data_IF_098513062941
#
_entry.id   IF_098513062941
#
_cell.length_a   1.000
_cell.length_b   1.000
_cell.length_c   1.000
_cell.angle_alpha   90.00
_cell.angle_beta   90.00
_cell.angle_gamma   90.00
#
_symmetry.space_group_name_H-M   'P 1'
#
loop_
_entity.id
_entity.type
_entity.pdbx_description
1 polymer ?
#
# COMPACT_ATOMS: atom_id res chain seq x y z
N UNK A 1 -43.44 34.77 -22.93
CA UNK A 1 -43.03 34.21 -22.69
C UNK A 1 -41.56 34.40 -23.21
N UNK A 2 -41.45 35.21 -23.82
CA UNK A 2 -39.69 35.81 -24.14
C UNK A 2 -39.64 36.05 -22.80
N UNK A 3 -39.60 36.81 -22.08
CA UNK A 3 -38.99 37.09 -20.78
C UNK A 3 -38.52 35.91 -20.06
N UNK A 4 -39.72 35.02 -19.56
CA UNK A 4 -39.28 33.38 -19.06
C UNK A 4 -38.12 32.76 -20.15
N UNK A 5 -38.12 32.57 -21.03
CA UNK A 5 -37.55 32.36 -21.77
C UNK A 5 -36.07 33.26 -21.15
N UNK A 6 -35.84 34.20 -21.44
CA UNK A 6 -34.62 34.83 -21.23
C UNK A 6 -34.16 34.81 -19.60
N UNK A 7 -34.84 34.77 -19.01
CA UNK A 7 -34.40 34.29 -17.09
C UNK A 7 -33.84 32.54 -17.12
N UNK A 8 -34.50 32.33 -17.64
CA UNK A 8 -34.01 30.57 -17.63
C UNK A 8 -32.57 30.74 -18.23
N UNK A 9 -32.54 31.18 -19.71
CA UNK A 9 -31.38 31.16 -19.95
C UNK A 9 -29.81 31.43 -19.57
N UNK A 10 -29.92 32.91 -18.93
CA UNK A 10 -29.81 33.96 -17.99
C UNK A 10 -29.44 32.42 -16.79
N UNK A 11 -30.21 31.93 -16.05
CA UNK A 11 -30.31 31.36 -15.12
C UNK A 11 -29.07 30.05 -14.97
N UNK A 12 -29.61 29.32 -16.59
CA UNK A 12 -29.00 28.45 -16.66
C UNK A 12 -26.78 28.78 -17.20
N UNK A 13 -26.68 29.80 -18.14
CA UNK A 13 -25.40 30.49 -17.94
C UNK A 13 -24.94 30.94 -16.37
N UNK A 14 -25.36 31.62 -15.87
CA UNK A 14 -25.28 31.62 -14.32
C UNK A 14 -24.63 30.76 -13.58
N UNK A 15 -25.27 29.54 -13.48
CA UNK A 15 -25.18 27.88 -12.87
C UNK A 15 -23.82 27.65 -13.91
N UNK A 16 -23.63 27.52 -15.33
CA UNK A 16 -22.57 26.95 -15.61
C UNK A 16 -21.59 27.98 -15.56
N UNK A 17 -21.38 29.04 -15.19
CA UNK A 17 -20.61 30.02 -15.01
C UNK A 17 -19.59 29.10 -13.57
N UNK A 18 -20.77 29.22 -12.62
CA UNK A 18 -20.37 28.99 -11.38
C UNK A 18 -19.82 27.66 -10.91
N UNK A 19 -19.92 26.62 -11.80
CA UNK A 19 -20.07 25.49 -12.22
C UNK A 19 -18.35 24.96 -12.74
N UNK A 20 -18.38 25.49 -13.43
CA UNK A 20 -17.02 25.77 -14.00
C UNK A 20 -15.86 26.42 -12.80
N UNK A 21 -16.16 27.49 -12.57
CA UNK A 21 -15.67 27.95 -11.38
C UNK A 21 -15.37 27.31 -10.59
N UNK A 22 -16.08 26.12 -10.36
CA UNK A 22 -16.19 25.25 -8.68
C UNK A 22 -15.03 24.16 -9.09
N UNK A 23 -15.22 23.64 -10.25
CA UNK A 23 -14.64 22.63 -10.83
C UNK A 23 -13.11 23.05 -10.61
N UNK A 24 -12.81 24.00 -11.34
CA UNK A 24 -11.55 24.69 -11.84
C UNK A 24 -10.85 24.74 -10.09
N UNK A 25 -11.62 25.29 -9.29
CA UNK A 25 -11.49 25.57 -7.66
C UNK A 25 -10.76 24.15 -7.46
N UNK A 26 -11.81 23.19 -7.65
CA UNK A 26 -11.63 21.49 -7.19
C UNK A 26 -10.11 20.91 -7.77
N UNK A 27 -10.28 20.93 -9.05
CA UNK A 27 -8.95 20.90 -10.16
C UNK A 27 -7.32 21.24 -9.39
N UNK A 28 -7.38 23.07 -8.60
CA UNK A 28 -6.44 23.56 -8.09
C UNK A 28 -6.11 22.58 -7.13
N UNK A 29 -7.12 22.49 -6.19
CA UNK A 29 -6.90 22.00 -4.87
C UNK A 29 -6.36 20.51 -4.94
N UNK A 30 -6.88 19.63 -5.82
CA UNK A 30 -5.92 18.47 -6.16
C UNK A 30 -4.61 18.42 -7.15
N UNK A 31 -4.21 19.45 -7.17
CA UNK A 31 -2.58 20.04 -7.56
C UNK A 31 -1.94 20.40 -6.58
N UNK A 32 -2.27 21.22 -4.97
CA UNK A 32 -1.29 21.62 -4.30
C UNK A 32 -1.26 20.53 -3.30
N UNK A 33 0.20 20.73 -2.82
CA UNK A 33 0.65 20.07 -1.76
C UNK A 33 0.23 20.84 -0.30
N UNK A 34 -1.00 20.45 0.71
CA UNK A 34 -1.30 20.92 1.57
C UNK A 34 0.60 21.20 2.33
N UNK A 35 -0.05 22.95 2.71
CA UNK A 35 1.06 23.36 3.95
C UNK A 35 1.81 22.31 5.15
N UNK A 36 0.80 21.83 5.78
CA UNK A 36 1.38 20.58 6.96
C UNK A 36 2.27 19.86 6.29
N UNK A 37 1.66 19.29 5.05
CA UNK A 37 2.25 17.98 4.56
C UNK A 37 3.49 18.67 3.76
N UNK A 38 3.64 19.65 3.51
CA UNK A 38 4.61 20.33 3.01
C UNK A 38 5.70 20.34 4.15
N UNK A 39 5.74 20.51 5.00
CA UNK A 39 6.64 20.75 6.21
C UNK A 39 7.42 19.32 6.36
N UNK A 40 6.82 18.03 6.37
CA UNK A 40 7.25 16.61 6.21
C UNK A 40 7.65 15.96 5.35
N UNK A 41 7.77 16.44 4.46
CA UNK A 41 8.75 15.59 3.43
C UNK A 41 9.77 16.91 3.45
N UNK A 42 10.93 15.42 2.31
CA UNK A 42 12.20 15.79 2.35
C UNK A 42 13.04 16.53 1.20
N UNK A 43 14.12 16.64 1.39
CA UNK A 43 14.12 17.78 0.35
C UNK A 43 13.97 17.18 -1.18
N UNK A 44 13.64 17.80 -1.75
CA UNK A 44 13.41 17.25 -3.32
C UNK A 44 14.66 16.79 -3.88
N UNK A 45 14.65 16.01 -4.81
CA UNK A 45 16.26 14.99 -5.32
C UNK A 45 16.61 16.13 -6.74
N UNK A 46 17.48 16.25 -6.67
CA UNK A 46 17.84 17.11 -8.01
C UNK A 46 18.86 16.32 -8.61
N UNK A 47 19.36 16.31 -10.00
CA UNK A 47 20.01 15.37 -10.83
C UNK A 47 21.51 14.77 -10.26
N UNK A 48 22.17 16.07 -9.90
CA UNK A 48 23.24 15.82 -8.87
C UNK A 48 23.09 14.45 -7.71
N UNK A 49 22.36 15.09 -6.74
CA UNK A 49 22.23 13.94 -5.72
C UNK A 49 21.89 12.46 -6.41
N UNK A 50 21.34 12.51 -7.35
CA UNK A 50 20.74 11.23 -7.80
C UNK A 50 22.49 10.48 -8.16
N UNK A 51 22.89 11.51 -9.05
CA UNK A 51 24.54 10.63 -9.73
C UNK A 51 25.58 10.39 -8.75
N UNK A 52 25.35 11.58 -7.68
CA UNK A 52 26.35 10.71 -6.28
C UNK A 52 25.71 9.99 -6.37
N UNK A 53 24.29 9.53 -5.96
CA UNK A 53 24.30 8.01 -4.33
C UNK A 53 24.62 7.42 -5.56
N UNK A 54 24.17 7.18 -7.16
CA UNK A 54 24.20 6.28 -8.19
C UNK A 54 25.94 5.77 -7.53
N UNK A 55 26.58 6.66 -7.93
CA UNK A 55 28.15 6.39 -7.81
C UNK A 55 28.89 6.26 -6.47
N UNK A 56 27.81 6.27 -5.28
CA UNK A 56 28.48 6.08 -3.69
C UNK A 56 27.82 4.23 -4.01
N UNK A 57 26.61 4.24 -4.62
CA UNK A 57 26.34 2.64 -4.73
C UNK A 57 26.18 1.87 -5.23
N UNK A 58 27.63 1.98 -6.67
CA UNK A 58 28.28 1.25 -7.61
C UNK A 58 29.27 0.52 -6.53
N UNK A 59 30.09 1.83 -6.13
CA UNK A 59 31.38 1.80 -5.15
C UNK A 59 31.32 1.25 -3.72
N UNK A 60 29.91 0.96 -2.77
CA UNK A 60 29.59 0.56 -1.76
C UNK A 60 28.25 0.03 -1.60
N UNK A 61 27.96 -1.07 -2.54
CA UNK A 61 26.31 -1.29 -2.48
C UNK A 61 25.50 -2.23 -1.16
N UNK A 62 24.21 -1.56 -1.26
CA UNK A 62 23.62 -1.84 0.33
C UNK A 62 23.82 -2.46 0.78
N UNK A 63 23.96 -2.49 2.58
CA UNK A 63 24.31 -4.10 2.78
C UNK A 63 23.54 -4.19 3.75
N UNK A 64 22.50 -5.46 3.01
CA UNK A 64 20.83 -5.74 3.46
C UNK A 64 21.87 -6.69 4.85
N UNK A 65 22.60 -7.02 5.32
CA UNK A 65 23.08 -7.63 6.78
C UNK A 65 23.41 -6.22 7.96
N UNK A 66 23.53 -5.15 7.41
CA UNK A 66 23.51 -4.47 8.85
C UNK A 66 22.86 -4.57 9.31
N UNK A 67 21.54 -4.08 9.97
CA UNK A 67 20.89 -3.99 10.93
C UNK A 67 20.12 -5.32 11.01
N UNK A 68 20.06 -6.03 10.90
CA UNK A 68 19.33 -7.61 11.08
C UNK A 68 20.10 -7.82 12.89
N UNK A 69 18.41 -8.26 13.40
CA UNK A 69 18.41 -9.07 14.69
C UNK A 69 19.63 -10.25 14.50
N UNK A 70 19.75 -10.60 15.72
CA UNK A 70 20.87 -11.82 15.87
C UNK A 70 19.28 -13.57 15.20
N UNK A 71 20.51 -13.95 14.51
CA UNK A 71 20.00 -14.98 13.63
C UNK A 71 19.51 -15.67 14.73
N UNK A 72 18.31 -16.13 14.19
CA UNK A 72 17.77 -17.16 15.44
C UNK A 72 17.91 -19.07 14.94
N UNK A 73 18.01 -19.98 15.47
CA UNK A 73 17.71 -21.37 15.39
C UNK A 73 16.69 -21.50 15.04
N UNK A 74 16.32 -21.50 14.09
CA UNK A 74 14.70 -22.02 13.48
C UNK A 74 14.18 -22.30 12.13
N UNK A 75 13.30 -22.96 11.60
CA UNK A 75 13.07 -23.38 10.37
C UNK A 75 12.29 -22.04 9.99
N UNK A 76 11.99 -22.08 8.67
CA UNK A 76 11.08 -20.88 8.20
C UNK A 76 10.42 -21.49 6.99
N UNK A 77 8.78 -21.08 7.31
CA UNK A 77 8.32 -20.86 5.86
C UNK A 77 7.97 -19.66 5.60
N UNK A 78 8.06 -18.81 4.10
CA UNK A 78 7.69 -17.65 3.74
C UNK A 78 6.85 -18.23 2.17
N UNK A 79 5.38 -17.56 2.35
CA UNK A 79 4.21 -18.13 1.78
C UNK A 79 4.36 -17.25 0.41
N UNK A 80 4.50 -17.36 -0.36
CA UNK A 80 3.99 -16.14 -1.57
C UNK A 80 4.07 -16.84 -2.84
N UNK A 81 4.51 -18.34 -3.74
CA UNK A 81 4.52 -19.13 -4.40
C UNK A 81 3.39 -20.00 -4.52
N UNK A 82 2.74 -20.30 -3.64
CA UNK A 82 1.77 -21.04 -3.88
C UNK A 82 -0.05 -20.97 -3.64
N UNK A 83 -0.91 -21.58 -4.69
CA UNK A 83 -2.30 -20.56 -4.13
C UNK A 83 -3.09 -21.15 -2.49
N UNK A 84 -2.77 -19.63 -2.02
CA UNK A 84 -3.02 -19.88 -0.50
C UNK A 84 -4.73 -19.85 -0.18
N UNK A 85 -5.54 -19.97 -1.47
CA UNK A 85 -6.78 -20.23 -1.48
C UNK A 85 -7.33 -21.56 -1.21
N UNK A 86 -6.74 -22.28 -1.75
CA UNK A 86 -6.99 -23.64 -1.55
C UNK A 86 -5.91 -23.99 0.04
N UNK A 87 -7.11 -24.35 0.57
CA UNK A 87 -6.91 -25.17 1.99
C UNK A 87 -5.39 -26.71 1.83
N UNK A 88 -6.17 -27.39 0.13
CA UNK A 88 -5.00 -28.83 0.41
C UNK A 88 -3.72 -28.13 -0.47
N UNK A 89 -3.79 -27.17 -1.27
CA UNK A 89 -2.22 -26.63 -1.64
C UNK A 89 -1.44 -25.62 -0.77
N UNK A 90 -2.25 -25.03 0.46
CA UNK A 90 -1.26 -24.97 1.75
C UNK A 90 -0.95 -26.00 2.37
N UNK A 91 -1.63 -27.00 2.72
CA UNK A 91 -1.49 -28.21 3.21
C UNK A 91 -0.13 -29.06 2.85
N UNK A 92 -0.04 -29.08 1.33
CA UNK A 92 0.61 -30.16 0.55
C UNK A 92 1.95 -29.16 0.47
N UNK A 93 2.07 -28.00 0.65
CA UNK A 93 2.98 -27.23 0.61
C UNK A 93 4.13 -27.06 1.99
N UNK A 94 3.13 -27.06 3.15
CA UNK A 94 3.47 -27.15 4.55
C UNK A 94 4.02 -28.06 4.91
N UNK A 95 3.87 -29.11 4.14
CA UNK A 95 3.65 -30.97 4.99
C UNK A 95 4.89 -31.58 4.37
N UNK A 96 5.83 -30.71 2.99
CA UNK A 96 7.35 -31.02 2.98
C UNK A 96 8.18 -31.14 4.16
N UNK A 97 8.82 -32.31 3.75
CA UNK A 97 10.18 -33.05 4.72
C UNK A 97 10.88 -31.67 4.78
N UNK A 98 10.94 -31.74 6.08
CA UNK A 98 12.46 -31.15 6.76
C UNK A 98 14.08 -31.62 6.54
N UNK A 99 14.82 -30.96 6.29
CA UNK A 99 16.00 -31.57 6.46
C UNK A 99 16.39 -32.04 7.84
N UNK A 100 16.61 -33.40 8.31
CA UNK A 100 16.50 -34.15 9.90
C UNK A 100 17.45 -33.36 10.38
N UNK A 101 18.70 -32.61 10.38
CA UNK A 101 18.99 -31.47 11.18
C UNK A 101 18.36 -30.40 11.54
N UNK A 102 17.31 -30.24 10.99
CA UNK A 102 16.78 -28.66 11.43
C UNK A 102 15.65 -29.28 11.39
N UNK A 103 15.01 -30.31 11.36
CA UNK A 103 13.54 -30.52 11.87
C UNK A 103 13.16 -30.70 13.20
N UNK A 104 13.93 -30.64 14.48
CA UNK A 104 13.85 -29.89 15.65
C UNK A 104 13.76 -29.06 16.36
N UNK A 105 13.94 -27.85 15.17
CA UNK A 105 14.07 -26.68 15.32
C UNK A 105 12.97 -26.19 15.56
N UNK A 106 12.65 -24.54 16.70
CA UNK A 106 10.95 -24.31 16.53
C UNK A 106 10.77 -23.89 15.03
N UNK A 107 9.47 -23.59 14.80
CA UNK A 107 9.01 -22.96 13.52
C UNK A 107 8.37 -21.48 13.10
N UNK A 108 9.25 -20.44 12.52
CA UNK A 108 8.37 -19.22 11.98
C UNK A 108 7.84 -18.93 11.24
N UNK A 109 6.69 -18.77 10.59
CA UNK A 109 6.45 -18.34 9.52
C UNK A 109 5.68 -16.85 9.01
N UNK A 110 6.42 -17.28 8.13
CA UNK A 110 5.88 -15.15 7.64
C UNK A 110 5.22 -15.16 6.42
N UNK A 111 3.99 -15.13 6.36
CA UNK A 111 3.19 -15.22 5.78
C UNK A 111 2.90 -13.42 5.02
N UNK A 112 3.59 -13.53 3.80
CA UNK A 112 3.30 -12.39 2.62
C UNK A 112 2.85 -12.21 1.65
N UNK A 113 2.27 -13.39 1.50
CA UNK A 113 1.02 -13.52 -0.15
C UNK A 113 0.19 -13.24 0.20
N UNK A 114 -0.55 -12.26 -0.84
CA UNK A 114 -1.21 -11.51 -1.17
C UNK A 114 -1.76 -10.75 -2.63
N UNK A 115 -3.62 -10.19 -2.42
CA UNK A 115 -3.47 -9.33 -3.99
C UNK A 115 -3.82 -8.41 -3.24
N UNK A 116 -3.28 -6.92 -4.65
CA UNK A 116 -3.97 -5.84 -4.12
C UNK A 116 -4.56 -5.71 -5.42
N UNK A 117 -6.03 -4.94 -5.16
CA UNK A 117 -6.52 -4.10 -6.29
C UNK A 117 -6.74 -2.98 -5.65
N UNK A 118 -6.21 -1.88 -6.11
CA UNK A 118 -6.42 -0.44 -5.11
C UNK A 118 -7.10 -0.14 -5.49
N UNK A 119 -8.01 -0.11 -7.09
CA UNK A 119 -8.72 1.09 -7.38
C UNK A 119 -10.67 0.49 -6.84
N UNK A 120 -10.74 -0.57 -6.60
CA UNK A 120 -11.61 -1.45 -6.59
C UNK A 120 -12.53 -1.28 -4.80
N UNK A 121 -13.87 -0.51 -5.01
CA UNK A 121 -14.54 -0.72 -3.59
C UNK A 121 -15.74 -1.11 -3.47
N UNK A 122 -15.84 -1.64 -4.40
CA UNK A 122 -17.64 -1.43 -4.23
C UNK A 122 -17.64 -3.04 -3.88
N UNK A 123 -18.74 -3.39 -2.97
CA UNK A 123 -18.88 -5.14 -2.72
C UNK A 123 -19.10 -6.02 -3.96
N UNK A 124 -19.56 -6.02 -4.51
CA UNK A 124 -19.77 -6.48 -5.67
C UNK A 124 -18.67 -7.27 -6.47
N UNK A 125 -17.06 -6.22 -6.58
CA UNK A 125 -16.20 -6.77 -6.65
C UNK A 125 -15.00 -7.24 -5.40
N UNK A 126 -15.72 -8.00 -4.67
CA UNK A 126 -15.21 -7.85 -3.14
C UNK A 126 -14.47 -9.63 -3.46
N UNK A 127 -15.63 -10.08 -3.96
CA UNK A 127 -15.60 -12.18 -3.59
C UNK A 127 -13.69 -12.44 -3.67
N UNK A 128 -13.11 -12.06 -4.59
CA UNK A 128 -11.51 -12.32 -5.13
C UNK A 128 -10.80 -11.90 -3.96
N UNK A 129 -10.82 -10.65 -3.79
CA UNK A 129 -9.82 -9.66 -2.72
C UNK A 129 -9.90 -10.66 -1.35
N UNK A 130 -11.27 -10.96 -1.37
CA UNK A 130 -11.61 -11.88 0.42
C UNK A 130 -11.35 -13.15 0.23
N UNK A 131 -11.10 -13.66 -0.95
CA UNK A 131 -10.98 -15.55 -0.84
C UNK A 131 -9.36 -15.23 -0.57
N UNK A 132 -8.68 -14.24 -1.18
CA UNK A 132 -7.46 -14.29 -1.21
C UNK A 132 -6.53 -13.90 -0.05
N UNK A 133 -7.65 -12.44 0.52
CA UNK A 133 -6.65 -11.91 1.99
C UNK A 133 -6.79 -12.10 3.06
N UNK A 134 -8.31 -13.31 2.82
CA UNK A 134 -8.68 -13.32 4.25
C UNK A 134 -8.80 -14.81 4.57
N UNK A 135 -9.77 -15.58 3.78
CA UNK A 135 -9.48 -16.86 3.68
C UNK A 135 -8.39 -17.57 3.05
N UNK A 136 -7.45 -17.06 2.32
CA UNK A 136 -6.38 -17.50 1.90
C UNK A 136 -5.29 -17.01 3.65
N UNK A 137 -5.71 -16.37 4.20
CA UNK A 137 -4.81 -16.21 5.76
C UNK A 137 -5.69 -17.00 6.53
N UNK A 138 -6.68 -17.46 6.73
CA UNK A 138 -6.94 -18.80 7.42
C UNK A 138 -6.81 -19.65 7.42
N UNK A 139 -6.51 -20.22 6.03
CA UNK A 139 -5.85 -21.58 5.26
C UNK A 139 -4.32 -21.71 6.13
N UNK A 140 -3.83 -20.69 5.57
CA UNK A 140 -2.24 -20.55 5.83
C UNK A 140 -2.03 -20.35 7.77
N UNK A 141 -2.55 -19.48 8.31
CA UNK A 141 -2.30 -19.52 9.50
C UNK A 141 -3.19 -20.89 9.92
N UNK A 142 -4.19 -21.51 10.13
CA UNK A 142 -4.60 -22.96 10.58
C UNK A 142 -3.46 -24.39 9.89
N UNK A 143 -2.99 -23.65 8.73
CA UNK A 143 -2.06 -24.93 8.48
C UNK A 143 -0.36 -24.65 9.02
N UNK A 144 -0.41 -23.54 9.60
CA UNK A 144 0.93 -23.10 10.57
C UNK A 144 0.78 -23.69 12.03
N UNK A 145 -0.55 -23.59 12.59
CA UNK A 145 -0.91 -24.07 14.01
C UNK A 145 -0.51 -25.62 13.68
N UNK A 146 -0.96 -26.61 12.72
CA UNK A 146 -1.59 -27.79 12.62
C UNK A 146 0.26 -28.32 12.58
N UNK A 147 1.00 -27.77 11.88
CA UNK A 147 2.56 -28.21 11.97
C UNK A 147 3.46 -27.97 12.99
N UNK A 148 3.09 -27.43 14.11
CA UNK A 148 3.51 -27.06 15.38
C UNK A 148 4.29 -25.68 15.14
N UNK A 149 3.86 -24.65 14.29
CA UNK A 149 4.88 -23.22 14.45
C UNK A 149 4.68 -22.58 15.34
N UNK A 150 5.39 -21.66 16.16
CA UNK A 150 5.18 -21.51 17.07
C UNK A 150 5.11 -19.56 17.47
N UNK A 151 5.72 -18.99 16.09
CA UNK A 151 6.09 -17.86 15.59
C UNK A 151 5.16 -18.15 14.37
N UNK A 152 4.22 -16.55 14.07
CA UNK A 152 3.30 -16.39 13.30
C UNK A 152 3.48 -15.17 12.95
N UNK A 153 3.72 -14.20 11.86
CA UNK A 153 4.50 -12.69 11.66
C UNK A 153 3.82 -12.71 9.95
N UNK A 154 2.52 -12.07 9.82
CA UNK A 154 1.74 -11.46 8.89
C UNK A 154 2.47 -10.03 7.78
N UNK A 155 2.57 -9.97 6.67
CA UNK A 155 2.55 -8.82 6.37
C UNK A 155 0.70 -8.47 6.18
N UNK A 156 0.48 -7.41 6.91
CA UNK A 156 -0.53 -6.45 6.80
C UNK A 156 -0.61 -5.18 5.94
N UNK A 157 -0.94 -4.00 5.87
CA UNK A 157 -1.07 -3.12 5.62
C UNK A 157 -0.97 -1.81 5.99
N UNK A 158 -0.14 -0.39 6.01
CA UNK A 158 -0.72 0.46 7.01
C UNK A 158 -2.03 1.44 6.15
N UNK A 159 -2.41 1.19 4.91
CA UNK A 159 -3.57 1.00 4.29
C UNK A 159 -5.05 1.02 4.78
N UNK A 160 -4.59 0.36 5.61
CA UNK A 160 -5.83 -0.36 6.78
C UNK A 160 -6.47 0.77 7.27
N UNK A 161 -5.62 1.83 7.57
CA UNK A 161 -6.19 3.23 8.19
C UNK A 161 -6.60 3.97 7.60
N UNK A 162 -6.30 3.99 5.89
CA UNK A 162 -6.88 5.01 5.18
C UNK A 162 -8.29 5.12 4.87
N UNK A 163 -8.97 6.46 4.76
CA UNK A 163 -10.60 7.09 4.34
C UNK A 163 -10.46 7.34 2.95
N UNK A 164 -11.33 7.16 2.14
CA UNK A 164 -12.00 7.71 0.89
C UNK A 164 -11.85 9.09 0.84
N UNK A 165 -10.94 9.91 -0.23
CA UNK A 165 -11.02 10.65 0.00
C UNK A 165 -12.33 11.73 -0.38
N UNK A 166 -12.54 12.66 -0.27
CA UNK A 166 -14.04 13.68 -0.10
C UNK A 166 -13.74 14.44 -0.88
N UNK A 167 -13.23 14.67 -2.79
CA UNK A 167 -12.62 15.48 -3.61
C UNK A 167 -13.53 16.46 -3.53
N UNK A 168 -15.31 16.58 -3.60
CA UNK A 168 -16.66 17.23 -3.74
C UNK A 168 -16.80 17.78 -2.62
N UNK A 169 -15.91 19.03 -1.97
CA UNK A 169 -16.52 19.87 -1.29
C UNK A 169 -17.71 21.46 -1.06
N UNK A 170 -17.85 22.00 -0.31
CA UNK A 170 -18.53 23.04 -0.23
C UNK A 170 -17.45 24.38 -0.48
N UNK A 171 -17.91 25.08 -1.88
CA UNK A 171 -17.31 26.05 -2.14
C UNK A 171 -15.66 26.67 -0.98
N UNK A 172 -15.78 26.78 -0.02
CA UNK A 172 -15.04 27.43 1.05
C UNK A 172 -14.11 26.49 1.59
N UNK A 173 -14.71 25.13 1.50
CA UNK A 173 -13.65 23.64 2.26
C UNK A 173 -13.07 23.43 1.66
N UNK A 174 -11.76 22.97 2.35
CA UNK A 174 -10.81 22.27 1.76
C UNK A 174 -11.27 20.52 1.77
N UNK A 175 -11.28 19.65 0.24
CA UNK A 175 -11.04 18.20 0.29
C UNK A 175 -11.00 17.40 1.89
N UNK A 176 -11.69 16.43 2.00
CA UNK A 176 -11.61 16.10 2.97
C UNK A 176 -10.63 14.89 2.76
N UNK A 177 -9.87 14.22 3.69
CA UNK A 177 -9.03 13.18 3.73
C UNK A 177 -7.86 13.34 2.56
N UNK A 178 -7.65 14.14 2.47
CA UNK A 178 -7.06 14.48 0.71
C UNK A 178 -5.14 14.21 1.33
N UNK A 179 -4.92 14.43 2.85
CA UNK A 179 -4.08 13.97 3.17
C UNK A 179 -4.32 13.12 4.74
N UNK A 180 -3.53 12.18 5.15
CA UNK A 180 -3.95 11.20 5.77
C UNK A 180 -2.38 11.14 6.74
N UNK A 181 -2.54 10.44 7.92
CA UNK A 181 -1.28 9.38 8.63
C UNK A 181 -1.66 8.31 8.70
N UNK A 182 -0.69 7.28 8.47
CA UNK A 182 -1.11 5.86 8.28
C UNK A 182 -0.42 5.71 9.58
N UNK A 183 -1.14 5.25 10.90
CA UNK A 183 -0.63 4.36 11.80
C UNK A 183 -1.30 2.90 12.86
N UNK A 184 -1.18 2.62 13.85
CA UNK A 184 -2.12 1.76 14.14
C UNK A 184 -3.20 1.80 15.22
N UNK A 185 -3.72 3.25 15.17
CA UNK A 185 -4.91 3.61 16.47
C UNK A 185 -5.94 2.97 15.92
N UNK A 186 -6.44 2.61 14.44
CA UNK A 186 -7.35 1.81 14.21
C UNK A 186 -7.49 0.41 14.86
N UNK A 187 -6.30 -0.28 15.00
CA UNK A 187 -5.99 -1.23 15.69
C UNK A 187 -7.14 -1.98 17.28
N UNK A 188 -7.52 -0.74 17.72
CA UNK A 188 -8.19 -1.62 19.14
C UNK A 188 -9.45 -1.32 18.85
N UNK A 189 -10.10 -0.64 17.87
CA UNK A 189 -11.41 -0.73 17.76
C UNK A 189 -11.75 -1.55 16.56
N UNK A 190 -13.19 -1.24 16.81
CA UNK A 190 -14.18 -2.44 15.90
C UNK A 190 -13.62 -1.94 14.62
N UNK A 191 -14.18 -2.93 13.77
CA UNK A 191 -13.79 -2.56 12.33
C UNK A 191 -14.62 -2.00 11.62
N UNK A 192 -14.45 -0.84 10.74
CA UNK A 192 -15.31 -0.18 10.00
C UNK A 192 -16.17 -0.91 9.06
N UNK A 193 -17.32 -0.46 8.55
CA UNK A 193 -18.08 -0.59 8.05
C UNK A 193 -17.24 -0.39 6.40
N UNK A 194 -17.46 -1.20 5.35
CA UNK A 194 -16.29 -1.48 4.06
C UNK A 194 -16.62 -0.33 3.27
N UNK A 195 -17.45 0.34 3.42
CA UNK A 195 -17.12 2.11 2.60
C UNK A 195 -16.60 3.21 3.20
N UNK A 196 -16.45 3.07 4.61
CA UNK A 196 -15.28 3.47 5.49
C UNK A 196 -13.98 3.26 5.12
N UNK A 197 -13.65 2.21 4.11
CA UNK A 197 -12.14 1.85 3.56
C UNK A 197 -12.15 2.29 2.62
N UNK A 198 -11.09 2.57 1.56
CA UNK A 198 -10.76 3.13 0.52
C UNK A 198 -11.13 2.87 -0.74
N UNK A 199 -10.57 0.83 -0.20
CA UNK A 199 -10.51 0.09 -1.33
C UNK A 199 -11.03 -1.62 -0.39
N UNK A 200 -11.25 -2.15 -1.45
CA UNK A 200 -11.39 -3.61 -0.89
C UNK A 200 -10.25 -4.59 -0.41
N UNK A 201 -9.11 -4.51 -1.31
CA UNK A 201 -7.77 -4.33 -0.65
C UNK A 201 -7.77 -3.82 1.13
N UNK A 202 -7.92 -2.59 1.62
CA UNK A 202 -8.35 -2.56 2.79
C UNK A 202 -9.24 -3.01 3.91
N UNK A 203 -10.13 -3.29 3.02
CA UNK A 203 -11.22 -4.13 3.91
C UNK A 203 -10.97 -5.83 4.36
N UNK A 204 -10.12 -6.35 3.25
CA UNK A 204 -9.62 -7.61 2.95
C UNK A 204 -8.22 -7.47 4.44
N UNK A 205 -7.24 -6.79 4.19
CA UNK A 205 -6.35 -6.52 4.99
C UNK A 205 -6.29 -6.46 6.36
N UNK A 206 -7.57 -5.59 6.40
CA UNK A 206 -8.11 -4.98 8.32
C UNK A 206 -8.68 -6.41 8.28
N UNK A 207 -9.52 -7.00 7.69
CA UNK A 207 -10.41 -8.42 8.75
C UNK A 207 -8.95 -9.46 8.47
N UNK A 208 -7.70 -10.08 7.49
CA UNK A 208 -6.63 -10.85 8.05
C UNK A 208 -6.01 -10.60 9.29
N UNK A 209 -5.63 -9.07 9.59
CA UNK A 209 -4.97 -8.74 10.62
C UNK A 209 -5.90 -9.31 11.92
N UNK A 210 -6.77 -8.82 11.86
CA UNK A 210 -7.51 -9.09 13.02
C UNK A 210 -7.43 -10.95 13.57
N UNK A 211 -7.88 -11.37 12.16
CA UNK A 211 -7.83 -12.95 12.53
C UNK A 211 -6.12 -13.40 13.28
N UNK A 212 -5.36 -13.19 12.43
CA UNK A 212 -4.04 -13.04 13.17
C UNK A 212 -3.67 -12.83 14.27
N UNK A 213 -4.03 -11.64 14.47
CA UNK A 213 -3.53 -10.80 16.28
C UNK A 213 -4.59 -11.75 17.17
N UNK A 214 -6.04 -12.21 16.86
CA UNK A 214 -6.77 -13.09 17.43
C UNK A 214 -6.16 -14.48 17.86
N UNK A 215 -5.10 -15.08 16.71
CA UNK A 215 -5.21 -16.45 17.31
C UNK A 215 -3.80 -16.36 18.38
N UNK A 216 -3.21 -15.16 18.64
CA UNK A 216 -1.99 -15.04 19.46
C UNK A 216 -2.11 -15.79 21.02
N UNK A 217 -1.59 -16.59 21.23
CA UNK A 217 -1.73 -17.48 22.48
C UNK A 217 -0.62 -17.57 22.75
N UNK A 218 0.53 -18.19 24.05
CA UNK A 218 1.73 -18.49 24.35
C UNK A 218 2.32 -19.33 23.82
N UNK A 219 2.05 -20.43 22.85
CA UNK A 219 2.55 -21.53 22.26
C UNK A 219 2.55 -21.28 20.54
N UNK A 220 1.59 -19.71 20.68
CA UNK A 220 1.49 -19.35 19.12
C UNK A 220 1.15 -18.15 19.32
N UNK A 221 2.52 -17.62 18.76
CA UNK A 221 2.93 -16.07 19.15
C UNK A 221 2.65 -15.24 17.30
N UNK A 222 1.59 -14.13 17.64
CA UNK A 222 1.28 -14.05 16.24
C UNK A 222 1.17 -12.54 16.17
N UNK A 223 1.48 -11.99 15.25
CA UNK A 223 1.48 -10.56 14.90
C UNK A 223 1.33 -9.93 13.40
N UNK A 224 1.47 -8.45 12.97
CA UNK A 224 1.28 -8.43 11.64
C UNK A 224 2.50 -6.95 11.62
N UNK A 225 2.80 -7.30 10.22
CA UNK A 225 3.49 -5.87 9.74
C UNK A 225 2.56 -4.81 8.90
N UNK A 226 2.60 -3.89 9.21
CA UNK A 226 1.97 -2.91 8.44
C UNK A 226 3.53 -1.76 7.07
N UNK A 227 3.51 -2.55 6.20
CA UNK A 227 4.25 -1.90 5.15
C UNK A 227 3.32 -0.16 4.77
N UNK A 228 3.66 0.81 4.49
CA UNK A 228 4.15 2.15 4.43
C UNK A 228 3.80 2.36 2.37
N UNK A 229 3.43 3.09 2.28
CA UNK A 229 2.39 3.18 0.88
C UNK A 229 3.82 3.47 -0.19
N UNK A 230 3.92 3.23 -1.17
CA UNK A 230 3.91 1.46 -1.81
C UNK A 230 5.03 0.94 -1.46
N UNK A 231 4.66 -0.88 -1.49
CA UNK A 231 6.10 -1.20 -1.44
C UNK A 231 6.77 -1.51 -2.93
N UNK A 232 7.82 -1.41 -2.73
CA UNK A 232 8.81 -1.56 -3.90
C UNK A 232 10.24 -2.52 -3.69
N UNK A 233 10.99 -2.73 -4.97
CA UNK A 233 12.28 -3.25 -4.64
C UNK A 233 12.55 -4.74 -5.53
N UNK A 234 11.26 -4.87 -6.14
CA UNK A 234 11.29 -6.17 -7.21
C UNK A 234 10.99 -5.32 -8.71
N UNK A 235 11.60 -5.67 -9.35
CA UNK A 235 11.87 -5.33 -10.89
C UNK A 235 10.27 -5.11 -11.67
N UNK A 236 9.30 -6.25 -11.45
CA UNK A 236 7.73 -5.60 -11.82
C UNK A 236 6.97 -4.95 -11.19
N UNK A 237 7.73 -3.81 -9.83
CA UNK A 237 6.56 -3.41 -8.69
C UNK A 237 5.67 -2.31 -9.80
N UNK A 238 4.84 -1.94 -9.12
CA UNK A 238 3.78 -1.44 -9.38
C UNK A 238 4.46 0.21 -9.02
N UNK A 239 5.34 0.62 -7.81
CA UNK A 239 5.83 2.21 -7.67
C UNK A 239 6.84 2.28 -8.59
N UNK A 240 7.83 1.68 -9.22
CA UNK A 240 8.77 1.85 -9.66
C UNK A 240 9.04 1.07 -10.58
N UNK A 241 9.60 -0.45 -10.95
CA UNK A 241 9.33 -1.43 -12.02
C UNK A 241 8.55 -0.79 -13.14
N UNK A 242 7.25 -0.70 -12.41
CA UNK A 242 6.27 0.32 -14.02
C UNK A 242 6.46 1.01 -14.38
N UNK A 243 7.17 1.95 -13.85
CA UNK A 243 7.71 3.24 -14.79
C UNK A 243 8.55 3.02 -15.27
N UNK A 244 9.79 2.48 -14.77
CA UNK A 244 11.04 2.02 -16.17
C UNK A 244 10.72 1.05 -16.93
N UNK A 245 9.83 0.45 -17.18
CA UNK A 245 8.88 -0.42 -18.42
C UNK A 245 8.10 0.40 -19.46
N UNK A 246 8.27 1.35 -19.04
CA UNK A 246 7.20 2.45 -20.30
C UNK A 246 8.26 3.99 -20.50
N UNK A 247 7.70 4.24 -22.26
CA UNK A 247 8.52 5.49 -22.28
C UNK A 247 7.84 6.86 -21.53
N UNK A 248 6.23 6.75 -21.69
CA UNK A 248 5.49 7.84 -21.11
C UNK A 248 4.79 7.43 -20.39
N UNK A 249 5.45 7.98 -19.21
CA UNK A 249 4.02 8.26 -17.83
C UNK A 249 3.46 8.97 -17.39
N UNK A 250 1.59 8.74 -17.61
CA UNK A 250 0.70 9.89 -17.77
C UNK A 250 0.49 9.52 -16.49
N UNK A 251 0.50 10.90 -15.35
CA UNK A 251 0.42 11.10 -14.06
C UNK A 251 -0.13 12.25 -13.70
N UNK A 252 -0.92 12.21 -12.45
CA UNK A 252 -1.52 13.12 -11.93
C UNK A 252 -1.35 14.05 -10.51
N UNK A 253 -0.12 13.25 -9.57
CA UNK A 253 -0.01 12.77 -8.98
C UNK A 253 2.00 13.29 -8.67
N UNK A 254 2.41 14.05 -9.20
CA UNK A 254 3.68 14.36 -9.09
C UNK A 254 4.05 15.01 -7.43
N UNK A 255 3.10 15.78 -7.00
CA UNK A 255 3.02 16.75 -5.86
C UNK A 255 2.33 15.63 -4.55
N UNK A 256 1.96 14.39 -4.87
CA UNK A 256 2.03 13.87 -3.69
C UNK A 256 3.41 13.13 -2.97
N UNK A 257 3.04 13.47 -1.88
CA UNK A 257 4.18 13.11 -0.25
C UNK A 257 3.37 12.30 0.17
N UNK A 258 4.72 11.13 0.46
CA UNK A 258 4.00 9.74 0.96
C UNK A 258 5.30 8.97 0.95
N UNK A 259 5.39 8.24 2.47
CA UNK A 259 6.26 7.26 2.66
C UNK A 259 6.44 5.85 1.91
N UNK A 260 7.63 5.69 1.21
CA UNK A 260 7.60 4.29 0.64
C UNK A 260 8.39 2.80 1.72
N UNK A 261 8.11 1.85 1.34
CA UNK A 261 8.78 0.73 2.19
C UNK A 261 9.22 0.24 0.99
N UNK A 262 10.93 -0.47 0.99
CA UNK A 262 11.38 -1.05 0.37
C UNK A 262 11.56 -2.45 0.86
N UNK A 263 11.07 -3.20 -0.18
CA UNK A 263 10.80 -4.85 0.32
C UNK A 263 11.99 -5.54 1.41
N UNK A 264 13.11 -4.77 1.64
CA UNK A 264 14.19 -5.49 2.38
C UNK A 264 13.76 -4.87 3.49
N UNK A 265 13.55 -3.59 4.06
CA UNK A 265 13.24 -2.75 4.75
C UNK A 265 11.67 -3.81 5.76
N UNK A 266 11.23 -4.10 4.88
CA UNK A 266 9.61 -4.85 5.59
C UNK A 266 10.34 -6.40 5.71
N UNK A 267 10.65 -6.85 4.88
CA UNK A 267 11.72 -8.28 5.46
C UNK A 267 12.61 -8.26 6.64
N UNK A 268 12.90 -6.95 6.89
CA UNK A 268 13.60 -7.02 8.13
C UNK A 268 12.89 -6.60 9.48
N UNK A 269 11.55 -5.76 8.95
CA UNK A 269 10.98 -5.66 10.01
C UNK A 269 10.04 -6.87 10.61
N UNK A 270 9.84 -7.76 9.52
CA UNK A 270 9.48 -9.13 10.04
C UNK A 270 10.33 -9.82 10.85
N UNK A 271 11.92 -10.05 10.74
CA UNK A 271 12.92 -10.26 11.53
C UNK A 271 12.90 -10.29 13.00
N UNK A 272 12.86 -8.54 12.94
CA UNK A 272 12.43 -7.99 14.67
C UNK A 272 11.79 -8.51 15.50
N UNK A 273 10.00 -8.41 14.09
CA UNK A 273 9.07 -8.90 15.02
C UNK A 273 9.38 -10.09 15.20
N UNK A 274 9.65 -10.95 14.53
CA UNK A 274 10.30 -12.59 15.53
C UNK A 274 10.92 -12.66 16.54
N UNK A 275 12.06 -11.80 16.29
CA UNK A 275 13.16 -11.76 17.81
C UNK A 275 12.25 -11.36 18.38
N UNK A 276 11.88 -9.94 18.48
CA UNK A 276 10.40 -9.63 19.55
C UNK A 276 9.51 -11.03 20.19
N UNK A 277 8.99 -11.66 19.17
CA UNK A 277 8.06 -12.69 19.29
C UNK A 277 8.84 -14.01 20.35
N UNK A 278 9.86 -14.43 19.50
CA UNK A 278 10.88 -15.32 20.21
C UNK A 278 10.90 -15.22 21.96
N UNK A 279 10.98 -13.81 22.80
CA UNK A 279 11.44 -13.60 23.81
C UNK A 279 9.85 -14.30 24.91
N UNK A 280 10.32 -14.62 26.02
CA UNK A 280 9.30 -14.70 27.34
C UNK A 280 8.45 -13.67 27.25
N UNK A 281 6.98 -13.51 27.31
CA UNK A 281 6.12 -12.52 28.20
C UNK A 281 6.12 -11.29 27.06
N UNK A 282 6.29 -11.68 26.05
CA UNK A 282 6.22 -10.37 24.95
C UNK A 282 5.17 -9.68 24.72
N UNK A 283 5.08 -8.46 24.94
CA UNK A 283 3.72 -7.23 25.04
C UNK A 283 3.36 -7.28 23.18
N UNK A 284 4.70 -7.71 22.44
CA UNK A 284 4.33 -6.96 20.97
C UNK A 284 3.37 -8.36 19.85
N UNK A 285 3.60 -9.36 20.54
CA UNK A 285 2.38 -9.92 20.28
C UNK A 285 0.94 -9.64 20.47
N UNK A 286 0.09 -10.14 19.40
CA UNK A 286 -1.13 -9.81 19.08
C UNK A 286 -1.42 -8.08 18.38
N UNK A 287 -0.13 -8.17 17.83
CA UNK A 287 -0.21 -6.54 17.36
C UNK A 287 0.20 -6.62 16.19
N UNK A 288 0.11 -5.04 15.37
CA UNK A 288 0.74 -4.34 13.90
C UNK A 288 1.84 -3.85 14.56
N UNK A 289 2.15 -3.49 13.34
CA UNK A 289 3.38 -2.20 13.54
C UNK A 289 3.33 -1.65 12.18
N UNK A 290 3.57 -0.80 12.21
CA UNK A 290 3.81 0.29 10.98
C UNK A 290 5.04 0.58 10.66
N UNK A 291 6.07 0.45 9.29
CA UNK A 291 7.17 -0.04 8.80
C UNK A 291 7.23 0.94 7.60
N UNK A 292 8.08 2.18 7.77
CA UNK A 292 8.86 2.27 6.01
C UNK A 292 10.24 2.72 5.91
N UNK A 293 10.69 3.22 4.96
CA UNK A 293 12.16 3.34 4.67
C UNK A 293 11.96 4.61 5.44
N UNK A 294 14.26 4.43 6.00
CA UNK A 294 14.44 5.39 6.45
C UNK A 294 14.55 6.70 5.70
N UNK A 295 14.09 7.70 6.77
CA UNK A 295 14.38 9.25 6.27
C UNK A 295 12.74 9.57 6.12
N UNK A 296 12.77 10.91 5.34
CA UNK A 296 10.88 11.85 5.27
C UNK A 296 10.33 11.34 4.40
N UNK A 297 9.23 11.10 4.57
CA UNK A 297 8.17 11.17 3.29
C UNK A 297 8.88 12.16 2.12
N UNK A 298 8.78 11.37 0.63
CA UNK A 298 9.26 12.41 -0.60
C UNK A 298 7.90 12.47 -1.32
N UNK A 299 8.43 12.94 -2.43
CA UNK A 299 7.14 13.14 -3.74
C UNK A 299 7.38 12.06 -4.22
N UNK A 300 6.01 11.72 -5.48
CA UNK A 300 6.15 11.46 -6.49
C UNK A 300 7.21 11.55 -7.33
N UNK A 301 6.46 13.02 -8.05
CA UNK A 301 7.69 13.75 -8.61
C UNK A 301 9.36 13.37 -8.14
N UNK A 302 9.86 13.19 -6.98
CA UNK A 302 11.27 13.19 -6.73
C UNK A 302 11.68 11.58 -7.30
N UNK A 303 10.78 10.46 -6.97
CA UNK A 303 10.56 9.08 -7.82
C UNK A 303 10.61 9.43 -9.63
N UNK A 304 9.93 10.18 -9.97
CA UNK A 304 9.88 10.48 -11.70
C UNK A 304 11.34 11.07 -11.90
N UNK A 305 11.93 12.11 -11.37
CA UNK A 305 13.39 12.40 -11.83
C UNK A 305 14.37 11.33 -11.97
N UNK A 306 14.00 10.74 -10.71
CA UNK A 306 15.57 9.49 -10.41
C UNK A 306 15.17 8.41 -11.55
N UNK A 307 13.94 8.78 -12.00
CA UNK A 307 13.84 7.52 -13.27
C UNK A 307 14.09 8.41 -14.94
N UNK A 308 14.03 9.33 -15.01
CA UNK A 308 14.14 10.51 -15.88
C UNK A 308 15.79 10.70 -16.01
N UNK A 309 16.45 10.82 -14.50
CA UNK A 309 18.04 10.57 -14.81
C UNK A 309 18.61 9.66 -14.89
N UNK A 310 18.30 8.60 -14.59
CA UNK A 310 18.86 7.18 -14.13
C UNK A 310 18.81 6.25 -15.10
N UNK A 311 17.32 6.51 -15.58
CA UNK A 311 17.34 5.29 -16.49
C UNK A 311 17.96 5.80 -17.87
N UNK A 312 18.85 4.22 -18.38
CA UNK A 312 19.18 4.33 -19.85
C UNK A 312 18.07 4.72 -20.80
N UNK A 313 16.94 4.16 -20.62
CA UNK A 313 15.39 4.55 -21.48
C UNK A 313 14.94 5.81 -21.53
N UNK A 314 14.59 6.50 -22.54
CA UNK A 314 13.71 7.80 -23.04
C UNK A 314 12.52 7.93 -22.00
N UNK A 315 12.48 8.55 -20.25
CA UNK A 315 10.93 8.35 -19.79
C UNK A 315 10.82 9.74 -19.82
N UNK A 316 9.53 10.23 -20.05
CA UNK A 316 9.29 11.44 -19.73
C UNK A 316 7.63 11.58 -18.89
N UNK A 317 7.10 12.45 -18.26
CA UNK A 317 5.93 12.66 -17.92
C UNK A 317 4.99 13.46 -18.31
N UNK A 318 3.46 13.31 -18.35
CA UNK A 318 2.20 14.32 -19.01
C UNK A 318 1.82 13.88 -17.88
N UNK A 319 1.67 15.02 -17.29
CA UNK A 319 0.22 15.74 -16.43
C UNK A 319 -0.84 15.93 -16.55
N UNK A 320 -1.56 15.14 -16.49
CA UNK A 320 -3.20 14.78 -16.76
C UNK A 320 -3.73 15.82 -15.63
N UNK A 321 -4.15 16.63 -15.21
CA UNK A 321 -5.07 17.11 -14.64
C UNK A 321 -5.80 16.45 -13.80
N UNK A 322 -5.91 16.52 -12.74
CA UNK A 322 -6.55 15.42 -11.32
C UNK A 322 -8.32 14.83 -11.39
N UNK A 323 -8.81 16.47 -11.62
CA UNK A 323 -10.19 16.57 -12.23
C UNK A 323 -10.63 15.55 -13.24
N UNK A 324 -10.18 15.37 -14.19
CA UNK A 324 -10.19 14.50 -15.25
C UNK A 324 -10.16 12.93 -14.76
N UNK A 325 -9.11 12.62 -14.19
CA UNK A 325 -9.02 11.30 -13.64
C UNK A 325 -9.63 10.91 -12.51
N UNK A 326 -10.24 11.72 -11.96
CA UNK A 326 -11.42 12.13 -10.86
C UNK A 326 -12.82 11.57 -11.41
N UNK A 327 -12.71 12.09 -12.91
CA UNK A 327 -14.14 11.62 -13.42
C UNK A 327 -14.05 10.48 -14.32
N UNK A 328 -12.80 9.93 -15.04
CA UNK A 328 -12.97 8.69 -15.46
C UNK A 328 -12.64 7.71 -14.77
N UNK A 329 -12.24 7.58 -12.99
CA UNK A 329 -12.49 6.87 -12.15
C UNK A 329 -14.00 6.40 -11.99
N UNK A 330 -14.83 7.32 -11.37
CA UNK A 330 -16.21 7.42 -11.34
C UNK A 330 -17.00 6.81 -12.68
N UNK A 331 -16.45 6.94 -13.76
CA UNK A 331 -17.06 6.81 -14.96
C UNK A 331 -16.80 5.28 -15.37
N UNK A 332 -15.39 4.45 -15.15
CA UNK A 332 -14.90 2.92 -14.98
C UNK A 332 -15.79 2.29 -13.84
N UNK A 333 -15.71 2.76 -12.83
CA UNK A 333 -16.77 1.99 -11.54
C UNK A 333 -17.97 1.52 -11.96
N UNK A 334 -18.15 2.92 -12.35
CA UNK A 334 -20.14 2.92 -13.51
C UNK A 334 -20.28 1.13 -14.10
N UNK A 335 -19.10 1.97 -14.94
CA UNK A 335 -19.27 0.59 -16.48
C UNK A 335 -19.00 -0.92 -15.81
N UNK A 336 -17.87 -0.89 -15.06
CA UNK A 336 -18.01 -1.95 -14.60
C UNK A 336 -18.89 -3.06 -13.53
N UNK A 337 -19.66 -1.70 -12.64
CA UNK A 337 -20.65 -1.93 -11.83
C UNK A 337 -22.17 -2.15 -12.76
N UNK A 338 -22.23 -1.96 -14.34
CA UNK A 338 -23.40 -1.52 -14.78
C UNK A 338 -23.44 -2.80 -15.12
N UNK A 339 -22.44 -4.14 -15.39
CA UNK A 339 -23.02 -5.71 -15.73
C UNK A 339 -23.23 -6.12 -14.56
N UNK A 340 -23.00 -5.95 -13.36
CA UNK A 340 -23.50 -5.97 -11.80
C UNK A 340 -25.21 -6.24 -11.89
N UNK A 341 -25.06 -5.03 -12.02
CA UNK A 341 -26.34 -4.28 -11.37
C UNK A 341 -27.08 -4.90 -12.65
N UNK A 342 -27.05 -4.85 -14.25
CA UNK A 342 -27.83 -5.51 -14.57
C UNK A 342 -27.30 -6.95 -15.82
N UNK A 343 -26.99 -7.49 -15.01
CA UNK A 343 -26.47 -9.32 -15.28
C UNK A 343 -27.06 -9.62 -17.30
N UNK A 344 -27.96 -8.94 -17.59
CA UNK A 344 -28.17 -9.00 -19.48
C UNK A 344 -27.47 -8.03 -20.36
N UNK A 345 -26.93 -7.09 -19.25
CA UNK A 345 -25.74 -6.34 -20.36
C UNK A 345 -24.45 -7.10 -20.26
N UNK A 346 -23.91 -7.81 -19.40
CA UNK A 346 -23.32 -8.48 -19.56
C UNK A 346 -22.69 -9.65 -20.33
N UNK A 347 -23.77 -9.99 -21.62
CA UNK A 347 -23.63 -10.68 -22.80
C UNK A 347 -23.44 -9.98 -24.19
N UNK A 348 -23.41 -8.43 -23.76
CA UNK A 348 -23.69 -7.45 -25.18
C UNK A 348 -22.15 -6.16 -24.64
N UNK A 349 -22.20 -5.80 -23.22
CA UNK A 349 -21.07 -5.03 -23.33
C UNK A 349 -19.79 -5.40 -22.97
N UNK A 350 -18.66 -5.35 -23.53
CA UNK A 350 -17.23 -5.46 -23.28
C UNK A 350 -16.63 -5.60 -21.84
N UNK A 351 -15.96 -6.48 -21.39
CA UNK A 351 -15.43 -5.98 -20.00
C UNK A 351 -14.33 -5.15 -20.19
N UNK A 352 -13.96 -4.44 -19.04
CA UNK A 352 -12.93 -3.43 -18.99
C UNK A 352 -12.07 -4.13 -18.16
N UNK A 353 -10.75 -4.35 -19.48
CA UNK A 353 -9.82 -5.18 -19.14
C UNK A 353 -8.23 -4.45 -19.28
N UNK A 354 -7.36 -5.28 -18.95
CA UNK A 354 -5.84 -4.39 -18.57
C UNK A 354 -5.67 -3.52 -17.79
N UNK A 355 -5.42 -1.80 -17.15
CA UNK A 355 -5.02 -1.12 -16.52
C UNK A 355 -5.63 -0.58 -16.39
N UNK A 356 -6.59 -0.34 -17.67
CA UNK A 356 -8.08 0.46 -17.29
C UNK A 356 -8.89 -0.21 -16.18
N UNK A 357 -9.37 -1.18 -15.61
CA UNK A 357 -10.22 -1.85 -14.97
C UNK A 357 -9.10 -1.65 -13.15
N UNK A 358 -8.28 -0.76 -13.05
CA UNK A 358 -7.70 -0.48 -11.99
C UNK A 358 -7.74 0.91 -12.01
N UNK A 359 -8.49 1.46 -12.85
CA UNK A 359 -8.52 3.09 -12.49
C UNK A 359 -10.21 3.64 -12.25
N UNK A 360 -10.46 2.60 -10.65
CA UNK A 360 -11.50 2.86 -9.98
C UNK A 360 -11.65 4.00 -8.76
N UNK A 361 -12.57 4.52 -8.32
CA UNK A 361 -12.36 5.69 -6.58
C UNK A 361 -11.20 5.62 -6.08
N UNK A 362 -11.23 4.28 -5.79
CA UNK A 362 -9.91 3.64 -4.49
C UNK A 362 -8.63 4.31 -4.95
N UNK A 363 -8.72 4.23 -6.56
CA UNK A 363 -7.30 4.59 -6.84
C UNK A 363 -6.75 6.19 -6.66
N UNK A 364 -8.13 7.27 -6.94
CA UNK A 364 -7.53 8.39 -6.49
C UNK A 364 -7.45 8.59 -4.94
N UNK A 365 -7.96 7.93 -4.38
CA UNK A 365 -7.63 7.94 -2.73
C UNK A 365 -6.10 7.24 -2.28
N UNK A 366 -6.16 6.36 -2.93
CA UNK A 366 -4.42 5.54 -2.24
C UNK A 366 -3.14 6.36 -3.09
N UNK A 367 -3.70 7.37 -4.20
CA UNK A 367 -3.03 8.32 -4.87
C UNK A 367 -2.81 9.85 -3.68
N UNK A 368 -3.22 10.19 -2.56
CA UNK A 368 -3.76 10.85 -1.94
C UNK A 368 -1.94 11.13 -0.75
N UNK A 369 -1.93 12.48 -0.41
CA UNK A 369 -0.50 12.46 0.19
C UNK A 369 -1.10 11.71 1.89
N UNK A 370 0.08 10.54 1.88
CA UNK A 370 0.19 9.37 2.85
C UNK A 370 1.60 9.23 3.67
N UNK A 371 1.64 9.80 4.81
CA UNK A 371 2.46 9.73 5.29
C UNK A 371 2.29 8.49 6.99
N UNK A 372 3.22 7.63 6.45
CA UNK A 372 3.14 6.86 7.28
C UNK A 372 4.04 7.48 8.68
N UNK A 373 3.43 6.41 10.34
CA UNK A 373 4.39 6.69 11.53
C UNK A 373 4.59 5.47 11.79
N UNK A 374 6.10 5.11 11.74
CA UNK A 374 6.82 3.87 12.27
C UNK A 374 7.41 4.20 13.60
N UNK A 375 7.04 4.94 14.41
CA UNK A 375 7.44 5.86 15.70
C UNK A 375 7.24 4.54 16.66
N UNK A 376 6.18 3.64 16.67
CA UNK A 376 6.14 2.85 17.29
C UNK A 376 7.01 1.41 16.78
N UNK A 377 7.14 1.39 15.56
CA UNK A 377 7.82 0.36 15.23
C UNK A 377 9.28 0.28 15.94
N UNK A 378 10.16 1.77 15.88
CA UNK A 378 11.19 1.98 16.32
C UNK A 378 11.27 1.81 17.68
N UNK A 379 10.78 2.31 18.63
CA UNK A 379 10.96 2.03 19.92
C UNK A 379 11.57 0.65 20.65
N UNK A 380 11.99 0.55 21.42
CA UNK A 380 12.75 -0.44 22.16
C UNK A 380 11.72 -1.33 22.55
N UNK A 381 12.47 -2.84 22.85
CA UNK A 381 11.75 -3.75 22.59
C UNK A 381 11.11 -3.48 24.08
N UNK A 382 12.00 -3.26 25.31
CA UNK A 382 11.84 -2.85 27.00
C UNK A 382 10.23 -1.37 26.77
N UNK A 383 10.33 -0.57 25.82
CA UNK A 383 8.84 -0.37 25.48
C UNK A 383 8.02 -0.61 24.34
N UNK A 384 7.98 -2.11 24.56
CA UNK A 384 6.88 -2.32 23.48
C UNK A 384 6.96 -2.41 22.30
N UNK A 385 7.64 -1.97 21.88
CA UNK A 385 8.55 -1.55 19.91
C UNK A 385 8.75 -2.47 19.42
N UNK A 386 9.56 -3.02 18.04
CA UNK A 386 10.24 -3.77 17.71
C UNK A 386 11.93 -3.76 17.76
N UNK A 387 11.98 -2.34 18.20
CA UNK A 387 13.95 -1.29 17.69
C UNK A 387 13.57 -1.46 16.59
N UNK A 388 12.64 -1.15 15.34
CA UNK A 388 12.69 -1.98 14.27
C UNK A 388 14.41 -0.46 13.44
N UNK A 389 14.54 -1.00 12.74
CA UNK A 389 15.83 -0.33 12.32
C UNK A 389 15.59 -0.76 10.80
N UNK A 390 15.09 0.43 9.66
CA UNK A 390 15.53 0.31 8.18
C UNK A 390 16.73 0.17 7.91
N UNK A 391 16.90 -0.83 6.87
CA UNK A 391 18.33 -0.77 5.75
C UNK A 391 18.62 0.27 5.00
N UNK A 392 17.80 0.92 4.62
CA UNK A 392 18.16 1.75 3.40
C UNK A 392 16.99 2.97 3.37
N UNK A 393 17.56 3.87 2.85
CA UNK A 393 16.37 5.13 2.97
C UNK A 393 15.71 4.93 1.11
N UNK A 394 14.65 5.38 1.24
CA UNK A 394 14.15 5.70 -0.28
C UNK A 394 14.86 6.58 -1.26
N UNK A 395 15.57 7.16 -0.80
CA UNK A 395 16.64 7.45 -1.88
C UNK A 395 17.49 6.64 -2.50
N UNK A 396 18.20 6.09 -1.49
CA UNK A 396 19.01 4.84 -1.90
C UNK A 396 18.44 3.61 -1.99
N UNK A 397 17.22 3.09 -1.84
CA UNK A 397 16.58 2.09 -2.56
C UNK A 397 15.98 2.24 -4.27
N UNK A 398 15.47 3.63 -4.23
CA UNK A 398 14.88 4.12 -5.66
C UNK A 398 16.02 3.78 -6.66
N UNK A 399 17.18 4.53 -6.25
CA UNK A 399 18.10 4.36 -7.11
C UNK A 399 19.16 3.06 -7.55
N UNK A 400 18.77 2.36 -5.97
CA UNK A 400 19.20 0.69 -6.59
C UNK A 400 18.30 0.36 -7.55
N UNK A 401 17.12 0.44 -7.72
CA UNK A 401 15.88 -0.54 -8.98
C UNK A 401 16.20 0.11 -9.60
N UNK A 402 17.23 1.32 -10.08
CA UNK A 402 16.75 2.02 -11.86
C UNK A 402 18.44 1.61 -12.07
N UNK A 403 19.50 1.16 -11.22
CA UNK A 403 20.60 0.18 -11.50
C UNK A 403 20.20 -1.13 -11.89
N UNK A 404 19.64 -1.83 -11.17
CA UNK A 404 19.42 -3.06 -11.58
C UNK A 404 18.61 -3.34 -13.18
#
# INVERSE_FOLDING_TARGET
MATTLFLVLLGLGVFFVALVLYLRRINRLLKETPHQVGQLRGKPWDPELLRQTYEALEKSPINFNGHLPPKLDRRYIVTGGNDITSKAAVGDAFSKPWDPKIASLPLTVFHTAAVIIPGARSKYLYKFTEAVNVQGTRNVLAASRAIGADIFSSTSSASISIRPVEAFVAPWAEPKHYWQVMNTQDFDKPLREHEKYFANYAVSKAKAERLVCAENEPSFRTGCIRPGNGIYGHPSDNPIGNLLARDVNQTWVPHIVQNFAHGANVAVAHLHHEAALAKENCTQAGKPFVVTDVGPPITLGDVYTAVEVLSIHPFRNVIVPPLIILFVTHIVEWLILLSHRLPFLKRILPEVEGDLRTVQPGLITICTHLVASDAEARKPISEGGLGYKGLLTTLEGVVSVTMD
#
